data_IF_364880444724
#
_entry.id   IF_364880444724
#
_cell.length_a   1.000
_cell.length_b   1.000
_cell.length_c   1.000
_cell.angle_alpha   90.00
_cell.angle_beta   90.00
_cell.angle_gamma   90.00
#
_symmetry.space_group_name_H-M   'P 1'
#
loop_
_entity.id
_entity.type
_entity.pdbx_description
1 polymer ?
2 non-polymer ?
3 non-polymer ?
4 non-polymer ?
5 water ?
#
# COMPACT_ATOMS: atom_id res chain seq x y z
N UNK A 18 10.70 6.97 28.61
CA UNK A 18 11.02 8.39 28.55
C UNK A 18 11.61 8.78 27.19
N UNK A 19 12.44 7.89 26.63
CA UNK A 19 13.19 8.21 25.43
C UNK A 19 12.46 7.93 24.13
N UNK A 20 11.36 7.19 24.20
CA UNK A 20 10.59 6.88 22.99
C UNK A 20 9.10 6.94 23.29
N UNK A 21 8.30 7.01 22.22
CA UNK A 21 6.85 7.01 22.35
C UNK A 21 6.26 5.63 22.13
N UNK A 22 6.93 4.86 21.29
CA UNK A 22 6.53 3.49 20.93
C UNK A 22 7.75 2.62 20.84
N UNK A 23 7.60 1.36 21.20
CA UNK A 23 8.65 0.39 20.99
C UNK A 23 8.04 -0.84 20.35
N UNK A 24 8.51 -1.18 19.16
CA UNK A 24 8.02 -2.34 18.40
C UNK A 24 9.12 -3.37 18.20
N UNK A 25 8.79 -4.60 18.54
CA UNK A 25 9.62 -5.74 18.19
C UNK A 25 9.25 -6.22 16.80
N UNK A 26 10.23 -6.29 15.91
CA UNK A 26 10.01 -6.75 14.54
C UNK A 26 10.83 -7.99 14.28
N UNK A 27 10.30 -8.96 13.53
CA UNK A 27 11.10 -10.13 13.13
C UNK A 27 11.24 -10.20 11.62
N UNK A 28 12.43 -10.59 11.14
CA UNK A 28 12.63 -10.84 9.71
C UNK A 28 12.76 -12.36 9.59
N UNK A 29 11.85 -12.99 8.83
CA UNK A 29 11.79 -14.44 8.70
C UNK A 29 11.75 -14.83 7.23
N UNK A 30 12.03 -16.12 6.97
CA UNK A 30 12.10 -16.60 5.59
C UNK A 30 13.20 -17.62 5.43
N UNK A 31 13.21 -18.31 4.30
CA UNK A 31 14.17 -19.39 4.09
C UNK A 31 15.63 -18.96 4.20
N UNK A 32 16.50 -19.91 4.54
CA UNK A 32 17.93 -19.61 4.51
C UNK A 32 18.39 -19.12 3.10
N UNK A 33 19.22 -18.06 3.12
CA UNK A 33 19.90 -17.43 1.96
C UNK A 33 19.09 -16.37 1.23
N UNK A 34 17.87 -16.07 1.69
CA UNK A 34 17.05 -15.10 0.95
C UNK A 34 17.50 -13.66 1.13
N UNK A 35 18.31 -13.41 2.16
CA UNK A 35 18.94 -12.11 2.36
C UNK A 35 18.46 -11.38 3.61
N UNK A 36 18.01 -12.09 4.64
CA UNK A 36 17.46 -11.45 5.85
C UNK A 36 18.52 -10.65 6.60
N UNK A 37 19.67 -11.27 6.84
CA UNK A 37 20.76 -10.57 7.52
C UNK A 37 21.22 -9.38 6.69
N UNK A 38 21.31 -9.58 5.36
CA UNK A 38 21.70 -8.48 4.49
C UNK A 38 20.70 -7.33 4.53
N UNK A 39 19.42 -7.67 4.65
CA UNK A 39 18.37 -6.65 4.74
C UNK A 39 18.60 -5.78 5.96
N UNK A 40 18.78 -6.43 7.11
CA UNK A 40 19.00 -5.71 8.34
C UNK A 40 20.30 -4.89 8.31
N UNK A 41 21.38 -5.46 7.77
CA UNK A 41 22.69 -4.80 7.63
C UNK A 41 22.56 -3.53 6.77
N UNK A 42 21.78 -3.63 5.69
CA UNK A 42 21.60 -2.46 4.83
C UNK A 42 20.78 -1.38 5.54
N UNK A 43 19.72 -1.80 6.23
CA UNK A 43 18.86 -0.81 6.92
C UNK A 43 19.59 -0.10 8.05
N UNK A 44 20.28 -0.89 8.87
CA UNK A 44 20.88 -0.36 10.08
C UNK A 44 22.22 0.32 9.85
N UNK A 45 23.04 -0.28 8.98
CA UNK A 45 24.42 0.15 8.83
C UNK A 45 24.75 0.67 7.43
N UNK A 46 23.78 0.63 6.53
CA UNK A 46 24.01 0.99 5.10
C UNK A 46 25.24 0.26 4.54
N UNK A 47 25.32 -1.01 4.88
CA UNK A 47 26.42 -1.86 4.41
C UNK A 47 25.89 -3.11 3.70
N UNK A 48 26.79 -3.77 2.98
CA UNK A 48 26.50 -5.01 2.27
C UNK A 48 27.75 -5.85 2.21
N UNK A 49 27.58 -7.16 2.35
CA UNK A 49 28.63 -8.10 2.00
C UNK A 49 28.10 -9.18 1.07
N UNK A 50 28.93 -9.58 0.12
CA UNK A 50 28.61 -10.68 -0.78
C UNK A 50 28.75 -12.04 -0.09
N UNK A 51 29.44 -12.08 1.05
CA UNK A 51 29.66 -13.36 1.75
C UNK A 51 28.33 -13.89 2.26
N UNK A 52 28.18 -15.22 2.24
CA UNK A 52 27.01 -15.87 2.80
C UNK A 52 27.46 -16.63 4.04
N UNK A 53 27.21 -16.04 5.20
CA UNK A 53 27.47 -16.71 6.47
C UNK A 53 26.12 -16.87 7.15
N UNK A 54 25.63 -18.11 7.23
CA UNK A 54 24.29 -18.32 7.83
C UNK A 54 24.25 -17.87 9.28
N UNK A 55 23.12 -17.30 9.64
CA UNK A 55 22.81 -16.91 11.00
C UNK A 55 22.55 -18.13 11.88
N UNK A 56 23.14 -18.11 13.07
CA UNK A 56 22.92 -19.12 14.11
C UNK A 56 21.90 -18.58 15.09
N UNK A 57 20.76 -19.26 15.20
CA UNK A 57 19.77 -18.85 16.19
C UNK A 57 19.10 -17.54 15.83
N UNK A 58 19.32 -16.52 16.65
CA UNK A 58 18.67 -15.24 16.41
C UNK A 58 19.56 -14.11 16.92
N UNK A 59 19.49 -12.95 16.26
CA UNK A 59 20.33 -11.80 16.56
C UNK A 59 19.41 -10.59 16.47
N UNK A 60 19.80 -9.44 17.03
CA UNK A 60 18.97 -8.26 16.87
C UNK A 60 19.79 -7.01 16.82
N UNK A 61 19.17 -5.99 16.22
CA UNK A 61 19.69 -4.65 16.23
C UNK A 61 18.59 -3.72 16.67
N UNK A 62 18.97 -2.61 17.27
CA UNK A 62 18.03 -1.58 17.68
C UNK A 62 18.22 -0.35 16.80
N UNK A 63 17.12 0.25 16.38
CA UNK A 63 17.17 1.49 15.62
C UNK A 63 15.98 2.35 15.98
N UNK A 64 16.24 3.63 16.18
CA UNK A 64 15.13 4.53 16.49
C UNK A 64 14.80 5.35 15.27
N UNK A 65 13.52 5.39 14.93
CA UNK A 65 13.05 6.25 13.86
C UNK A 65 12.03 7.27 14.33
N UNK A 66 11.90 8.31 13.53
CA UNK A 66 11.03 9.42 13.85
C UNK A 66 9.93 9.51 12.82
N UNK A 67 8.70 9.44 13.30
CA UNK A 67 7.52 9.38 12.47
C UNK A 67 6.38 10.15 13.12
N UNK A 68 5.77 11.08 12.39
CA UNK A 68 4.65 11.87 12.92
C UNK A 68 4.92 12.46 14.29
N UNK A 69 6.10 13.05 14.43
CA UNK A 69 6.55 13.68 15.67
C UNK A 69 6.51 12.71 16.83
N UNK A 70 6.71 11.43 16.52
CA UNK A 70 6.89 10.40 17.53
C UNK A 70 8.22 9.68 17.35
N UNK A 71 8.75 9.18 18.46
CA UNK A 71 9.96 8.37 18.48
C UNK A 71 9.56 6.92 18.57
N UNK A 72 9.92 6.15 17.54
CA UNK A 72 9.58 4.72 17.51
C UNK A 72 10.87 3.94 17.61
N UNK A 73 11.04 3.27 18.73
CA UNK A 73 12.20 2.39 18.90
C UNK A 73 11.92 1.01 18.28
N UNK A 74 12.75 0.59 17.34
CA UNK A 74 12.56 -0.73 16.74
C UNK A 74 13.61 -1.69 17.27
N UNK A 75 13.14 -2.80 17.82
CA UNK A 75 14.03 -3.89 18.18
C UNK A 75 13.82 -4.94 17.10
N UNK A 76 14.81 -5.05 16.21
CA UNK A 76 14.67 -5.84 14.99
C UNK A 76 15.46 -7.13 15.08
N UNK A 77 14.74 -8.24 15.09
CA UNK A 77 15.32 -9.56 15.26
C UNK A 77 15.52 -10.23 13.91
N UNK A 78 16.76 -10.64 13.66
CA UNK A 78 17.17 -11.32 12.45
C UNK A 78 17.21 -12.80 12.72
N UNK A 79 16.25 -13.53 12.19
CA UNK A 79 16.15 -14.97 12.49
C UNK A 79 16.95 -15.81 11.52
N UNK A 80 17.48 -16.91 12.02
CA UNK A 80 18.03 -17.92 11.14
C UNK A 80 16.93 -18.54 10.30
N UNK A 81 17.18 -18.71 9.00
CA UNK A 81 16.27 -19.44 8.14
C UNK A 81 16.47 -20.94 8.12
N UNK A 82 17.67 -21.40 8.51
CA UNK A 82 17.96 -22.84 8.50
C UNK A 82 17.00 -23.60 9.42
N UNK A 83 16.53 -24.76 8.95
CA UNK A 83 15.56 -25.55 9.72
C UNK A 83 16.05 -25.95 11.10
N UNK A 84 17.35 -26.12 11.23
CA UNK A 84 17.96 -26.43 12.52
C UNK A 84 17.53 -25.45 13.63
N UNK A 85 17.26 -24.21 13.25
CA UNK A 85 16.92 -23.19 14.25
C UNK A 85 15.45 -22.81 14.23
N UNK A 86 14.62 -23.64 13.63
CA UNK A 86 13.22 -23.27 13.48
C UNK A 86 12.53 -23.09 14.85
N UNK A 87 12.80 -23.97 15.81
CA UNK A 87 12.07 -23.87 17.06
C UNK A 87 12.51 -22.65 17.88
N UNK A 88 13.81 -22.39 17.99
CA UNK A 88 14.26 -21.27 18.81
C UNK A 88 13.87 -19.95 18.17
N UNK A 89 13.91 -19.84 16.85
CA UNK A 89 13.48 -18.56 16.24
C UNK A 89 11.96 -18.35 16.44
N UNK A 90 11.20 -19.42 16.35
CA UNK A 90 9.76 -19.34 16.50
C UNK A 90 9.37 -18.92 17.91
N UNK A 91 10.18 -19.26 18.91
CA UNK A 91 9.95 -18.80 20.28
C UNK A 91 9.95 -17.27 20.40
N UNK A 92 10.61 -16.60 19.46
CA UNK A 92 10.70 -15.14 19.53
C UNK A 92 9.58 -14.47 18.76
N UNK A 93 8.70 -15.25 18.14
CA UNK A 93 7.54 -14.63 17.48
C UNK A 93 6.60 -14.02 18.50
N UNK A 94 6.59 -14.58 19.71
CA UNK A 94 5.80 -14.10 20.83
C UNK A 94 6.20 -12.67 21.17
N UNK A 95 5.23 -11.75 21.15
CA UNK A 95 5.52 -10.35 21.45
C UNK A 95 5.92 -9.46 20.27
N UNK A 96 6.01 -10.03 19.07
CA UNK A 96 6.39 -9.27 17.90
C UNK A 96 5.19 -8.54 17.36
N UNK A 97 5.38 -7.26 17.04
CA UNK A 97 4.31 -6.47 16.47
C UNK A 97 4.28 -6.52 14.94
N UNK A 98 5.40 -6.93 14.34
CA UNK A 98 5.51 -6.94 12.90
C UNK A 98 6.49 -7.97 12.38
N UNK A 99 6.22 -8.45 11.18
CA UNK A 99 7.06 -9.41 10.47
C UNK A 99 7.35 -8.96 9.07
N UNK A 100 8.63 -9.07 8.71
CA UNK A 100 9.03 -9.00 7.31
C UNK A 100 9.20 -10.44 6.86
N UNK A 101 8.33 -10.88 5.96
CA UNK A 101 8.34 -12.27 5.46
C UNK A 101 9.02 -12.26 4.09
N UNK A 102 10.25 -12.75 4.04
CA UNK A 102 11.09 -12.59 2.85
C UNK A 102 11.24 -13.87 2.05
N UNK A 103 11.21 -13.72 0.72
CA UNK A 103 11.69 -14.75 -0.19
C UNK A 103 12.70 -14.09 -1.13
N UNK A 104 13.31 -14.89 -1.99
CA UNK A 104 14.35 -14.47 -2.92
C UNK A 104 13.79 -14.67 -4.32
N UNK A 105 13.74 -13.61 -5.14
CA UNK A 105 13.10 -13.73 -6.46
C UNK A 105 13.86 -14.66 -7.40
N UNK A 106 15.07 -15.06 -7.03
CA UNK A 106 15.84 -16.03 -7.80
C UNK A 106 15.72 -17.48 -7.27
N UNK A 107 14.90 -17.70 -6.25
CA UNK A 107 14.81 -19.00 -5.57
C UNK A 107 13.36 -19.41 -5.43
N UNK A 108 12.90 -20.26 -6.34
CA UNK A 108 11.49 -20.62 -6.37
C UNK A 108 11.07 -21.36 -5.10
N UNK A 109 11.94 -22.20 -4.54
CA UNK A 109 11.63 -22.87 -3.28
C UNK A 109 11.29 -21.87 -2.19
N UNK A 110 12.04 -20.78 -2.12
CA UNK A 110 11.80 -19.78 -1.08
C UNK A 110 10.43 -19.11 -1.23
N UNK A 111 9.97 -18.95 -2.46
CA UNK A 111 8.65 -18.40 -2.75
C UNK A 111 7.57 -19.43 -2.40
N UNK A 112 7.81 -20.68 -2.76
CA UNK A 112 6.86 -21.74 -2.45
C UNK A 112 6.65 -21.92 -0.94
N UNK A 113 7.67 -21.54 -0.17
CA UNK A 113 7.62 -21.69 1.29
C UNK A 113 6.81 -20.60 2.00
N UNK A 114 6.35 -19.59 1.25
CA UNK A 114 5.71 -18.45 1.92
C UNK A 114 4.47 -18.85 2.72
N UNK A 115 3.62 -19.71 2.19
CA UNK A 115 2.42 -20.10 2.94
C UNK A 115 2.77 -20.78 4.25
N UNK A 116 3.85 -21.57 4.25
CA UNK A 116 4.27 -22.23 5.48
C UNK A 116 4.73 -21.19 6.52
N UNK A 117 5.44 -20.15 6.07
CA UNK A 117 5.79 -19.07 6.99
C UNK A 117 4.56 -18.35 7.51
N UNK A 118 3.57 -18.13 6.64
CA UNK A 118 2.34 -17.49 7.09
C UNK A 118 1.67 -18.32 8.20
N UNK A 119 1.56 -19.63 8.00
CA UNK A 119 1.00 -20.51 9.02
C UNK A 119 1.80 -20.42 10.34
N UNK A 120 3.11 -20.29 10.23
CA UNK A 120 3.94 -20.18 11.42
C UNK A 120 3.61 -18.88 12.17
N UNK A 121 3.49 -17.78 11.44
CA UNK A 121 3.06 -16.52 12.05
C UNK A 121 1.67 -16.66 12.70
N UNK A 122 0.73 -17.32 12.02
CA UNK A 122 -0.64 -17.42 12.54
C UNK A 122 -0.70 -18.27 13.80
N UNK A 123 0.27 -19.16 13.95
CA UNK A 123 0.30 -20.05 15.08
C UNK A 123 0.99 -19.43 16.28
N UNK A 124 2.12 -18.75 16.04
CA UNK A 124 2.99 -18.39 17.16
C UNK A 124 3.11 -16.92 17.47
N UNK A 125 2.32 -16.10 16.78
CA UNK A 125 2.36 -14.64 17.02
C UNK A 125 1.01 -14.10 17.45
N UNK A 126 1.02 -12.86 17.90
CA UNK A 126 -0.21 -12.17 18.22
C UNK A 126 -1.13 -12.05 17.01
N UNK A 127 -2.42 -12.17 17.27
CA UNK A 127 -3.46 -12.03 16.25
C UNK A 127 -3.35 -10.77 15.40
N UNK A 128 -2.93 -9.69 16.02
CA UNK A 128 -2.89 -8.41 15.31
C UNK A 128 -1.49 -8.03 14.84
N UNK A 129 -0.55 -8.98 14.87
CA UNK A 129 0.77 -8.70 14.30
C UNK A 129 0.65 -8.42 12.80
N UNK A 130 1.41 -7.44 12.30
CA UNK A 130 1.33 -7.04 10.91
C UNK A 130 2.42 -7.74 10.12
N UNK A 131 2.21 -7.95 8.84
CA UNK A 131 3.11 -8.72 7.99
C UNK A 131 3.28 -8.01 6.66
N UNK A 132 4.51 -7.89 6.19
CA UNK A 132 4.76 -7.42 4.83
C UNK A 132 5.52 -8.50 4.10
N UNK A 133 5.06 -8.83 2.90
CA UNK A 133 5.76 -9.78 2.05
C UNK A 133 6.82 -9.07 1.24
N UNK A 134 8.04 -9.62 1.24
CA UNK A 134 9.17 -9.01 0.53
C UNK A 134 9.83 -10.01 -0.39
N UNK A 135 9.91 -9.66 -1.68
CA UNK A 135 10.70 -10.40 -2.67
C UNK A 135 12.04 -9.73 -2.83
N UNK A 136 13.08 -10.31 -2.24
CA UNK A 136 14.41 -9.70 -2.24
C UNK A 136 15.26 -10.17 -3.44
N UNK A 137 16.35 -9.46 -3.64
CA UNK A 137 17.35 -9.69 -4.69
C UNK A 137 16.80 -9.29 -6.06
N UNK A 138 15.96 -8.27 -6.09
CA UNK A 138 15.38 -7.84 -7.37
C UNK A 138 16.41 -7.25 -8.35
N UNK A 139 17.63 -7.02 -7.87
CA UNK A 139 18.73 -6.62 -8.76
C UNK A 139 19.21 -7.73 -9.67
N UNK A 140 18.92 -8.98 -9.28
CA UNK A 140 19.41 -10.15 -10.02
C UNK A 140 18.45 -10.52 -11.15
N UNK A 141 18.22 -9.57 -12.06
CA UNK A 141 17.25 -9.83 -13.13
C UNK A 141 17.57 -11.05 -14.02
N UNK A 142 18.85 -11.31 -14.30
CA UNK A 142 19.25 -12.47 -15.11
C UNK A 142 19.01 -13.82 -14.43
N UNK A 143 18.84 -13.82 -13.10
CA UNK A 143 18.61 -15.06 -12.36
C UNK A 143 17.20 -15.16 -11.80
N UNK A 144 16.40 -14.13 -12.03
CA UNK A 144 15.02 -14.10 -11.52
C UNK A 144 14.18 -15.29 -12.04
N UNK A 145 13.45 -15.93 -11.12
CA UNK A 145 12.45 -16.96 -11.48
C UNK A 145 11.03 -16.66 -10.97
N UNK A 146 10.89 -15.65 -10.10
CA UNK A 146 9.57 -15.21 -9.65
C UNK A 146 9.33 -13.79 -10.13
N UNK A 147 8.27 -13.56 -10.89
CA UNK A 147 7.99 -12.21 -11.37
C UNK A 147 7.46 -11.33 -10.24
N UNK A 148 7.64 -10.02 -10.41
CA UNK A 148 6.98 -9.07 -9.53
C UNK A 148 5.48 -9.38 -9.41
N UNK A 149 4.83 -9.61 -10.56
CA UNK A 149 3.38 -9.83 -10.57
C UNK A 149 2.98 -11.03 -9.75
N UNK A 150 3.79 -12.09 -9.78
CA UNK A 150 3.46 -13.25 -8.96
C UNK A 150 3.59 -12.98 -7.47
N UNK A 151 4.60 -12.21 -7.09
CA UNK A 151 4.78 -11.83 -5.71
C UNK A 151 3.60 -11.01 -5.24
N UNK A 152 3.21 -10.01 -6.03
CA UNK A 152 2.12 -9.15 -5.64
C UNK A 152 0.82 -9.94 -5.55
N UNK A 153 0.62 -10.85 -6.49
CA UNK A 153 -0.61 -11.68 -6.52
C UNK A 153 -0.75 -12.48 -5.22
N UNK A 154 0.34 -13.12 -4.78
CA UNK A 154 0.32 -13.86 -3.53
C UNK A 154 0.06 -12.93 -2.37
N UNK A 155 0.73 -11.76 -2.34
CA UNK A 155 0.53 -10.83 -1.23
C UNK A 155 -0.95 -10.43 -1.14
N UNK A 156 -1.56 -10.16 -2.29
CA UNK A 156 -2.98 -9.77 -2.28
C UNK A 156 -3.89 -10.91 -1.85
N UNK A 157 -3.56 -12.13 -2.24
CA UNK A 157 -4.30 -13.30 -1.74
C UNK A 157 -4.20 -13.44 -0.22
N UNK A 158 -3.04 -13.07 0.34
CA UNK A 158 -2.81 -13.11 1.78
C UNK A 158 -3.33 -11.89 2.54
N UNK A 159 -3.65 -10.83 1.82
CA UNK A 159 -4.14 -9.62 2.44
C UNK A 159 -3.04 -8.77 3.06
N UNK A 160 -1.83 -8.86 2.51
CA UNK A 160 -0.68 -8.09 3.06
C UNK A 160 -0.07 -7.20 1.99
N UNK A 161 0.63 -6.16 2.45
CA UNK A 161 1.43 -5.30 1.58
C UNK A 161 2.60 -6.06 0.96
N UNK A 162 3.15 -5.52 -0.10
CA UNK A 162 4.19 -6.20 -0.89
C UNK A 162 5.22 -5.22 -1.38
N UNK A 163 6.50 -5.59 -1.24
CA UNK A 163 7.58 -4.86 -1.91
C UNK A 163 8.57 -5.82 -2.53
N UNK A 164 9.15 -5.42 -3.67
CA UNK A 164 10.39 -6.02 -4.11
C UNK A 164 11.54 -5.16 -3.66
N UNK A 165 12.60 -5.81 -3.22
CA UNK A 165 13.73 -5.10 -2.64
C UNK A 165 15.05 -5.63 -3.18
N UNK A 166 16.07 -4.81 -2.97
CA UNK A 166 17.45 -5.24 -3.11
C UNK A 166 18.27 -4.75 -1.90
N UNK A 167 18.67 -5.66 -1.01
CA UNK A 167 19.62 -5.28 0.01
C UNK A 167 20.92 -4.85 -0.63
N UNK A 168 21.27 -5.51 -1.75
CA UNK A 168 22.57 -5.23 -2.38
C UNK A 168 22.65 -3.80 -2.94
N UNK A 169 21.62 -3.37 -3.67
CA UNK A 169 21.64 -2.03 -4.29
C UNK A 169 20.77 -0.99 -3.55
N UNK A 170 20.33 -1.33 -2.35
CA UNK A 170 19.53 -0.46 -1.46
C UNK A 170 18.26 0.01 -2.16
N UNK A 171 17.48 -0.96 -2.63
CA UNK A 171 16.18 -0.68 -3.23
C UNK A 171 15.05 -1.12 -2.28
N UNK A 172 14.24 -0.13 -1.87
CA UNK A 172 13.05 -0.30 -1.04
C UNK A 172 13.27 -0.89 0.36
N UNK A 173 14.51 -0.89 0.86
CA UNK A 173 14.75 -1.44 2.18
C UNK A 173 14.12 -0.53 3.28
N UNK A 174 14.47 0.76 3.26
CA UNK A 174 13.85 1.72 4.17
C UNK A 174 12.33 1.74 3.99
N UNK A 175 11.89 1.68 2.74
CA UNK A 175 10.45 1.72 2.46
C UNK A 175 9.69 0.60 3.19
N UNK A 176 10.26 -0.60 3.24
CA UNK A 176 9.59 -1.69 3.93
C UNK A 176 9.45 -1.39 5.43
N UNK A 177 10.53 -0.97 6.07
CA UNK A 177 10.48 -0.68 7.49
C UNK A 177 9.53 0.46 7.82
N UNK A 178 9.56 1.52 7.02
CA UNK A 178 8.67 2.65 7.24
C UNK A 178 7.20 2.23 7.10
N UNK A 179 6.89 1.42 6.09
CA UNK A 179 5.51 1.00 5.90
C UNK A 179 5.07 0.10 7.04
N UNK A 180 5.96 -0.78 7.49
CA UNK A 180 5.62 -1.67 8.58
C UNK A 180 5.33 -0.88 9.86
N UNK A 181 6.16 0.11 10.18
CA UNK A 181 5.84 0.98 11.31
C UNK A 181 4.47 1.62 11.17
N UNK A 182 4.16 2.16 9.99
CA UNK A 182 2.88 2.84 9.80
C UNK A 182 1.69 1.90 9.96
N UNK A 183 1.78 0.68 9.44
CA UNK A 183 0.60 -0.18 9.54
C UNK A 183 0.44 -0.73 10.96
N UNK A 184 1.54 -0.90 11.69
CA UNK A 184 1.44 -1.25 13.12
C UNK A 184 0.77 -0.12 13.89
N UNK A 185 1.25 1.10 13.70
CA UNK A 185 0.64 2.27 14.34
C UNK A 185 -0.86 2.40 14.03
N UNK A 186 -1.23 2.22 12.78
CA UNK A 186 -2.63 2.32 12.40
C UNK A 186 -3.47 1.23 13.08
N UNK A 187 -2.93 0.02 13.14
CA UNK A 187 -3.65 -1.09 13.74
C UNK A 187 -3.88 -0.83 15.23
N UNK A 188 -2.99 -0.06 15.85
CA UNK A 188 -3.21 0.39 17.22
C UNK A 188 -4.29 1.46 17.21
N UNK B 18 -8.85 28.30 8.05
CA UNK B 18 -8.04 28.92 9.08
C UNK B 18 -8.13 28.15 10.40
N UNK B 19 -9.29 27.55 10.64
CA UNK B 19 -9.51 26.72 11.83
C UNK B 19 -8.93 25.32 11.67
N UNK B 20 -8.26 25.09 10.56
CA UNK B 20 -7.69 23.77 10.27
C UNK B 20 -6.19 23.85 10.16
N UNK B 21 -5.52 22.71 10.39
CA UNK B 21 -4.06 22.64 10.32
C UNK B 21 -3.61 22.37 8.88
N UNK B 22 -4.45 21.67 8.13
CA UNK B 22 -4.18 21.42 6.72
C UNK B 22 -5.48 21.50 5.94
N UNK B 23 -5.36 21.93 4.69
CA UNK B 23 -6.49 21.88 3.79
C UNK B 23 -6.04 21.26 2.48
N UNK B 24 -6.67 20.15 2.11
CA UNK B 24 -6.25 19.44 0.91
C UNK B 24 -7.33 19.48 -0.12
N UNK B 25 -6.97 19.94 -1.32
CA UNK B 25 -7.85 19.84 -2.48
C UNK B 25 -7.73 18.46 -3.14
N UNK B 26 -8.83 17.73 -3.18
CA UNK B 26 -8.88 16.41 -3.81
C UNK B 26 -9.84 16.41 -4.99
N UNK B 27 -9.49 15.69 -6.06
CA UNK B 27 -10.40 15.51 -7.20
C UNK B 27 -10.72 14.03 -7.38
N UNK B 28 -11.97 13.74 -7.71
CA UNK B 28 -12.36 12.39 -8.11
C UNK B 28 -12.65 12.45 -9.60
N UNK B 29 -11.91 11.65 -10.39
CA UNK B 29 -12.06 11.65 -11.86
C UNK B 29 -12.27 10.24 -12.41
N UNK B 30 -12.74 10.15 -13.66
CA UNK B 30 -13.02 8.85 -14.29
C UNK B 30 -14.27 8.92 -15.15
N UNK B 31 -14.52 7.85 -15.91
CA UNK B 31 -15.61 7.90 -16.85
C UNK B 31 -16.99 8.08 -16.21
N UNK B 32 -17.94 8.58 -17.01
CA UNK B 32 -19.32 8.69 -16.55
C UNK B 32 -19.88 7.34 -16.15
N UNK B 33 -20.56 7.32 -14.99
CA UNK B 33 -21.30 6.17 -14.41
C UNK B 33 -20.45 5.23 -13.57
N UNK B 34 -19.16 5.54 -13.36
CA UNK B 34 -18.36 4.57 -12.60
C UNK B 34 -18.60 4.63 -11.11
N UNK B 35 -19.22 5.71 -10.65
CA UNK B 35 -19.67 5.82 -9.27
C UNK B 35 -18.96 6.89 -8.47
N UNK B 36 -18.42 7.92 -9.15
CA UNK B 36 -17.67 8.98 -8.44
C UNK B 36 -18.52 9.75 -7.41
N UNK B 37 -19.72 10.19 -7.82
CA UNK B 37 -20.59 10.92 -6.94
C UNK B 37 -21.09 10.02 -5.80
N UNK B 38 -21.45 8.79 -6.13
CA UNK B 38 -21.85 7.83 -5.10
C UNK B 38 -20.74 7.63 -4.07
N UNK B 39 -19.50 7.59 -4.55
CA UNK B 39 -18.37 7.38 -3.68
C UNK B 39 -18.22 8.56 -2.70
N UNK B 40 -18.32 9.78 -3.23
CA UNK B 40 -18.22 10.97 -2.40
C UNK B 40 -19.31 11.00 -1.33
N UNK B 41 -20.55 10.74 -1.72
CA UNK B 41 -21.62 10.91 -0.75
C UNK B 41 -21.79 9.71 0.19
N UNK B 42 -21.26 8.56 -0.21
CA UNK B 42 -21.05 7.50 0.79
C UNK B 42 -20.10 7.97 1.89
N UNK B 43 -18.97 8.52 1.48
CA UNK B 43 -18.00 9.01 2.44
C UNK B 43 -18.52 10.15 3.30
N UNK B 44 -19.19 11.13 2.68
CA UNK B 44 -19.61 12.33 3.40
C UNK B 44 -20.86 12.11 4.25
N UNK B 45 -21.82 11.36 3.71
CA UNK B 45 -23.15 11.25 4.33
C UNK B 45 -23.55 9.84 4.74
N UNK B 46 -22.71 8.86 4.41
CA UNK B 46 -23.03 7.44 4.64
C UNK B 46 -24.38 7.10 4.03
N UNK B 47 -24.57 7.57 2.80
CA UNK B 47 -25.80 7.37 2.04
C UNK B 47 -25.53 6.75 0.69
N UNK B 48 -26.54 6.12 0.11
CA UNK B 48 -26.48 5.59 -1.25
C UNK B 48 -27.84 5.70 -1.90
N UNK B 49 -27.85 5.99 -3.19
CA UNK B 49 -29.05 5.83 -4.02
C UNK B 49 -28.69 5.10 -5.32
N UNK B 50 -29.61 4.24 -5.75
CA UNK B 50 -29.47 3.55 -7.04
C UNK B 50 -29.68 4.49 -8.22
N UNK B 51 -30.32 5.63 -7.97
CA UNK B 51 -30.63 6.58 -9.05
C UNK B 51 -29.38 7.17 -9.67
N UNK B 52 -29.34 7.18 -11.00
CA UNK B 52 -28.25 7.79 -11.73
C UNK B 52 -28.61 9.20 -12.15
N UNK B 53 -28.02 10.19 -11.47
CA UNK B 53 -28.14 11.58 -11.87
C UNK B 53 -26.72 12.04 -12.17
N UNK B 54 -26.44 12.22 -13.45
CA UNK B 54 -25.10 12.56 -13.90
C UNK B 54 -24.67 13.92 -13.42
N UNK B 55 -23.38 14.04 -13.12
CA UNK B 55 -22.80 15.30 -12.68
C UNK B 55 -22.60 16.25 -13.84
N UNK B 56 -22.93 17.53 -13.61
CA UNK B 56 -22.79 18.56 -14.61
C UNK B 56 -21.65 19.48 -14.18
N UNK B 57 -20.59 19.55 -15.00
CA UNK B 57 -19.44 20.41 -14.70
C UNK B 57 -18.60 19.78 -13.61
N UNK B 58 -18.34 20.55 -12.57
CA UNK B 58 -17.58 20.07 -11.43
C UNK B 58 -18.29 20.53 -10.16
N UNK B 59 -18.52 19.60 -9.24
CA UNK B 59 -19.18 19.88 -7.97
C UNK B 59 -18.21 19.78 -6.80
N UNK B 60 -18.62 20.30 -5.64
CA UNK B 60 -17.71 20.54 -4.53
C UNK B 60 -18.31 20.11 -3.18
N UNK B 61 -17.55 19.43 -2.32
CA UNK B 61 -18.04 19.04 -1.01
C UNK B 61 -16.91 19.07 0.02
N UNK B 62 -17.14 19.66 1.19
CA UNK B 62 -16.11 19.73 2.22
C UNK B 62 -16.34 18.65 3.27
N UNK B 63 -15.26 17.99 3.69
CA UNK B 63 -15.31 17.10 4.84
C UNK B 63 -14.07 17.28 5.71
N UNK B 64 -14.26 17.32 7.03
CA UNK B 64 -13.15 17.48 7.96
C UNK B 64 -12.77 16.14 8.60
N UNK B 65 -11.47 15.88 8.68
CA UNK B 65 -11.00 14.69 9.39
C UNK B 65 -9.91 15.03 10.40
N UNK B 66 -9.69 14.11 11.34
CA UNK B 66 -8.67 14.24 12.36
C UNK B 66 -7.63 13.13 12.14
N UNK B 67 -6.36 13.51 11.93
CA UNK B 67 -5.30 12.53 11.65
C UNK B 67 -3.99 12.97 12.29
N UNK B 68 -3.44 12.11 13.16
CA UNK B 68 -2.17 12.39 13.86
C UNK B 68 -2.24 13.74 14.55
N UNK B 69 -3.27 13.89 15.39
CA UNK B 69 -3.56 15.11 16.16
C UNK B 69 -3.55 16.39 15.31
N UNK B 70 -3.89 16.26 14.03
CA UNK B 70 -4.03 17.44 13.17
C UNK B 70 -5.43 17.48 12.57
N UNK B 71 -6.03 18.66 12.53
CA UNK B 71 -7.30 18.84 11.84
C UNK B 71 -7.09 19.09 10.37
N UNK B 72 -7.66 18.22 9.54
CA UNK B 72 -7.51 18.31 8.10
C UNK B 72 -8.83 18.60 7.41
N UNK B 73 -8.92 19.71 6.69
CA UNK B 73 -10.09 20.00 5.88
C UNK B 73 -9.91 19.46 4.45
N UNK B 74 -10.83 18.62 4.00
CA UNK B 74 -10.80 18.12 2.63
C UNK B 74 -11.77 18.88 1.76
N UNK B 75 -11.23 19.50 0.72
CA UNK B 75 -12.04 20.19 -0.27
C UNK B 75 -12.15 19.24 -1.45
N UNK B 76 -13.26 18.51 -1.54
CA UNK B 76 -13.35 17.40 -2.50
C UNK B 76 -14.17 17.80 -3.73
N UNK B 77 -13.56 17.71 -4.91
CA UNK B 77 -14.19 18.11 -6.15
C UNK B 77 -14.62 16.87 -6.91
N UNK B 78 -15.91 16.80 -7.18
CA UNK B 78 -16.54 15.68 -7.87
C UNK B 78 -16.72 16.04 -9.34
N UNK B 79 -15.88 15.52 -10.21
CA UNK B 79 -15.94 15.93 -11.62
C UNK B 79 -16.98 15.14 -12.45
N UNK B 80 -17.56 15.80 -13.44
CA UNK B 80 -18.30 15.08 -14.47
C UNK B 80 -17.39 14.15 -15.26
N UNK B 81 -17.85 12.95 -15.52
CA UNK B 81 -17.14 12.07 -16.45
C UNK B 81 -17.49 12.31 -17.91
N UNK B 82 -18.66 12.88 -18.17
CA UNK B 82 -19.11 13.09 -19.56
C UNK B 82 -18.19 14.03 -20.31
N UNK B 83 -17.93 13.68 -21.57
CA UNK B 83 -17.02 14.39 -22.45
C UNK B 83 -17.37 15.88 -22.62
N UNK B 84 -18.66 16.23 -22.63
CA UNK B 84 -19.05 17.61 -22.88
C UNK B 84 -18.50 18.55 -21.79
N UNK B 85 -18.17 17.99 -20.63
CA UNK B 85 -17.67 18.79 -19.50
C UNK B 85 -16.16 18.66 -19.27
N UNK B 86 -15.45 18.04 -20.21
CA UNK B 86 -14.04 17.73 -19.98
C UNK B 86 -13.19 19.00 -19.75
N UNK B 87 -13.44 20.04 -20.55
CA UNK B 87 -12.72 21.30 -20.44
C UNK B 87 -12.94 21.99 -19.08
N UNK B 88 -14.17 21.97 -18.60
CA UNK B 88 -14.46 22.55 -17.30
C UNK B 88 -13.74 21.79 -16.19
N UNK B 89 -13.81 20.47 -16.24
CA UNK B 89 -13.22 19.70 -15.15
C UNK B 89 -11.69 19.82 -15.11
N UNK B 90 -11.06 19.87 -16.27
CA UNK B 90 -9.60 19.91 -16.26
C UNK B 90 -9.07 21.26 -15.79
N UNK B 91 -9.88 22.31 -15.87
CA UNK B 91 -9.50 23.61 -15.33
C UNK B 91 -9.29 23.56 -13.81
N UNK B 92 -9.79 22.53 -13.16
CA UNK B 92 -9.66 22.42 -11.71
C UNK B 92 -8.60 21.45 -11.23
N UNK B 93 -7.86 20.85 -12.16
CA UNK B 93 -6.79 19.95 -11.78
C UNK B 93 -5.65 20.72 -11.10
N UNK B 94 -5.42 21.95 -11.55
CA UNK B 94 -4.35 22.79 -10.99
C UNK B 94 -4.46 22.90 -9.46
N UNK B 95 -3.36 22.68 -8.75
CA UNK B 95 -3.40 22.83 -7.31
C UNK B 95 -4.08 21.71 -6.53
N UNK B 96 -4.62 20.71 -7.23
CA UNK B 96 -5.09 19.50 -6.53
C UNK B 96 -3.92 18.78 -5.86
N UNK B 97 -4.11 18.38 -4.61
CA UNK B 97 -3.04 17.66 -3.92
C UNK B 97 -3.17 16.15 -4.11
N UNK B 98 -4.38 15.67 -4.44
CA UNK B 98 -4.58 14.24 -4.68
C UNK B 98 -5.76 13.98 -5.58
N UNK B 99 -5.70 12.83 -6.26
CA UNK B 99 -6.73 12.34 -7.17
C UNK B 99 -7.14 10.94 -6.82
N UNK B 100 -8.46 10.71 -6.83
CA UNK B 100 -9.02 9.35 -6.91
C UNK B 100 -9.36 9.13 -8.36
N UNK B 101 -8.66 8.20 -9.00
CA UNK B 101 -8.87 7.90 -10.41
C UNK B 101 -9.69 6.60 -10.43
N UNK B 102 -10.97 6.71 -10.79
CA UNK B 102 -11.92 5.62 -10.62
C UNK B 102 -12.30 4.97 -11.95
N UNK B 103 -12.39 3.64 -11.94
CA UNK B 103 -13.11 2.89 -12.98
C UNK B 103 -14.12 1.98 -12.26
N UNK B 104 -14.87 1.26 -13.08
CA UNK B 104 -15.98 0.42 -12.64
C UNK B 104 -15.60 -1.00 -13.05
N UNK B 105 -15.55 -1.93 -12.10
CA UNK B 105 -15.01 -3.27 -12.42
C UNK B 105 -15.96 -4.07 -13.33
N UNK B 106 -17.16 -3.55 -13.58
CA UNK B 106 -18.10 -4.16 -14.49
C UNK B 106 -18.09 -3.51 -15.89
N UNK B 107 -17.25 -2.51 -16.08
CA UNK B 107 -17.24 -1.71 -17.32
C UNK B 107 -15.81 -1.66 -17.91
N UNK B 108 -15.55 -2.50 -18.90
CA UNK B 108 -14.22 -2.59 -19.50
C UNK B 108 -13.76 -1.26 -20.11
N UNK B 109 -14.68 -0.56 -20.77
CA UNK B 109 -14.36 0.76 -21.33
C UNK B 109 -13.76 1.69 -20.27
N UNK B 110 -14.34 1.66 -19.07
CA UNK B 110 -13.90 2.60 -18.02
C UNK B 110 -12.48 2.25 -17.57
N UNK B 111 -12.14 0.95 -17.57
CA UNK B 111 -10.79 0.54 -17.28
C UNK B 111 -9.79 0.88 -18.40
N UNK B 112 -10.21 0.69 -19.64
CA UNK B 112 -9.39 1.02 -20.80
C UNK B 112 -9.05 2.51 -20.82
N UNK B 113 -9.93 3.33 -20.27
CA UNK B 113 -9.74 4.78 -20.26
C UNK B 113 -8.75 5.27 -19.22
N UNK B 114 -8.29 4.39 -18.34
CA UNK B 114 -7.44 4.84 -17.22
C UNK B 114 -6.17 5.54 -17.71
N UNK B 115 -5.47 5.01 -18.72
CA UNK B 115 -4.25 5.67 -19.18
C UNK B 115 -4.53 7.09 -19.67
N UNK B 116 -5.68 7.30 -20.31
CA UNK B 116 -6.03 8.65 -20.77
C UNK B 116 -6.26 9.59 -19.58
N UNK B 117 -6.87 9.11 -18.50
CA UNK B 117 -7.01 9.94 -17.29
C UNK B 117 -5.64 10.23 -16.69
N UNK B 118 -4.73 9.23 -16.67
CA UNK B 118 -3.38 9.46 -16.18
C UNK B 118 -2.68 10.59 -16.96
N UNK B 119 -2.81 10.56 -18.29
CA UNK B 119 -2.22 11.61 -19.10
C UNK B 119 -2.82 12.97 -18.74
N UNK B 120 -4.12 13.02 -18.48
CA UNK B 120 -4.74 14.27 -18.07
C UNK B 120 -4.13 14.80 -16.76
N UNK B 121 -3.97 13.91 -15.77
CA UNK B 121 -3.31 14.31 -14.53
C UNK B 121 -1.89 14.80 -14.78
N UNK B 122 -1.13 14.08 -15.58
CA UNK B 122 0.25 14.48 -15.82
C UNK B 122 0.37 15.82 -16.54
N UNK B 123 -0.67 16.18 -17.28
CA UNK B 123 -0.67 17.42 -18.05
C UNK B 123 -1.15 18.60 -17.22
N UNK B 124 -2.24 18.41 -16.47
CA UNK B 124 -2.92 19.58 -15.90
C UNK B 124 -2.79 19.71 -14.39
N UNK B 125 -2.15 18.74 -13.75
CA UNK B 125 -1.99 18.79 -12.31
C UNK B 125 -0.61 19.21 -11.84
N UNK B 126 -0.53 19.39 -10.54
CA UNK B 126 0.70 19.74 -9.82
C UNK B 126 1.69 18.60 -9.88
N UNK B 127 2.99 18.93 -9.97
CA UNK B 127 4.06 17.94 -9.94
C UNK B 127 3.92 16.96 -8.79
N UNK B 128 3.50 17.46 -7.63
CA UNK B 128 3.49 16.60 -6.46
C UNK B 128 2.14 15.98 -6.17
N UNK B 129 1.20 16.09 -7.10
CA UNK B 129 -0.13 15.51 -6.86
C UNK B 129 -0.03 14.00 -6.70
N UNK B 130 -0.75 13.47 -5.71
CA UNK B 130 -0.76 12.03 -5.45
C UNK B 130 -2.00 11.42 -6.10
N UNK B 131 -1.94 10.15 -6.48
CA UNK B 131 -2.99 9.47 -7.21
C UNK B 131 -3.23 8.08 -6.61
N UNK B 132 -4.50 7.72 -6.43
CA UNK B 132 -4.85 6.33 -6.07
C UNK B 132 -5.82 5.79 -7.13
N UNK B 133 -5.54 4.60 -7.64
CA UNK B 133 -6.45 3.94 -8.60
C UNK B 133 -7.50 3.14 -7.84
N UNK B 134 -8.75 3.33 -8.23
CA UNK B 134 -9.89 2.70 -7.56
C UNK B 134 -10.76 1.96 -8.58
N UNK B 135 -10.94 0.67 -8.37
CA UNK B 135 -11.95 -0.09 -9.09
C UNK B 135 -13.20 -0.24 -8.25
N UNK B 136 -14.22 0.54 -8.60
CA UNK B 136 -15.47 0.57 -7.85
C UNK B 136 -16.51 -0.44 -8.36
N UNK B 137 -17.55 -0.64 -7.55
CA UNK B 137 -18.67 -1.56 -7.77
C UNK B 137 -18.23 -3.03 -7.59
N UNK B 138 -17.30 -3.26 -6.65
CA UNK B 138 -16.82 -4.62 -6.40
C UNK B 138 -17.91 -5.53 -5.78
N UNK B 139 -19.04 -4.94 -5.38
CA UNK B 139 -20.19 -5.71 -4.93
C UNK B 139 -20.85 -6.47 -6.07
N UNK B 140 -20.61 -6.02 -7.31
CA UNK B 140 -21.27 -6.62 -8.46
C UNK B 140 -20.43 -7.77 -9.00
N UNK B 141 -20.23 -8.80 -8.20
CA UNK B 141 -19.34 -9.87 -8.61
C UNK B 141 -19.88 -10.59 -9.86
N UNK B 142 -21.20 -10.75 -9.95
CA UNK B 142 -21.77 -11.43 -11.10
C UNK B 142 -21.55 -10.68 -12.42
N UNK B 143 -21.30 -9.38 -12.34
CA UNK B 143 -21.15 -8.56 -13.53
C UNK B 143 -19.70 -8.11 -13.75
N UNK B 144 -18.79 -8.58 -12.90
CA UNK B 144 -17.40 -8.19 -12.98
C UNK B 144 -16.74 -8.60 -14.31
N UNK B 145 -16.01 -7.67 -14.94
CA UNK B 145 -15.24 -8.00 -16.14
C UNK B 145 -13.76 -7.68 -15.99
N UNK B 146 -13.40 -6.86 -15.01
CA UNK B 146 -12.00 -6.62 -14.65
C UNK B 146 -11.64 -7.32 -13.35
N UNK B 147 -10.72 -8.28 -13.40
CA UNK B 147 -10.32 -8.95 -12.15
C UNK B 147 -9.56 -7.99 -11.22
N UNK B 148 -9.56 -8.30 -9.93
CA UNK B 148 -8.75 -7.55 -8.99
C UNK B 148 -7.30 -7.52 -9.47
N UNK B 149 -6.77 -8.69 -9.86
CA UNK B 149 -5.38 -8.81 -10.31
C UNK B 149 -5.05 -7.89 -11.48
N UNK B 150 -5.97 -7.75 -12.40
CA UNK B 150 -5.74 -6.89 -13.56
C UNK B 150 -5.68 -5.42 -13.16
N UNK B 151 -6.56 -5.02 -12.25
CA UNK B 151 -6.53 -3.67 -11.73
C UNK B 151 -5.25 -3.38 -10.97
N UNK B 152 -4.87 -4.30 -10.08
CA UNK B 152 -3.61 -4.17 -9.34
C UNK B 152 -2.40 -4.08 -10.28
N UNK B 153 -2.39 -4.90 -11.33
CA UNK B 153 -1.28 -4.92 -12.28
C UNK B 153 -1.10 -3.55 -12.91
N UNK B 154 -2.23 -2.92 -13.26
CA UNK B 154 -2.18 -1.59 -13.87
C UNK B 154 -1.68 -0.57 -12.86
N UNK B 155 -2.19 -0.62 -11.63
CA UNK B 155 -1.74 0.31 -10.58
C UNK B 155 -0.22 0.19 -10.38
N UNK B 156 0.27 -1.04 -10.35
CA UNK B 156 1.70 -1.25 -10.14
C UNK B 156 2.54 -0.73 -11.31
N UNK B 157 2.04 -0.89 -12.54
CA UNK B 157 2.69 -0.33 -13.72
C UNK B 157 2.74 1.21 -13.66
N UNK B 158 1.69 1.81 -13.10
CA UNK B 158 1.62 3.27 -12.96
C UNK B 158 2.38 3.78 -11.74
N UNK B 159 2.69 2.89 -10.81
CA UNK B 159 3.36 3.27 -9.57
C UNK B 159 2.45 3.89 -8.52
N UNK B 160 1.18 3.47 -8.50
CA UNK B 160 0.21 4.05 -7.57
C UNK B 160 -0.43 2.96 -6.73
N UNK B 161 -0.97 3.37 -5.59
CA UNK B 161 -1.73 2.44 -4.76
C UNK B 161 -3.05 2.07 -5.45
N UNK B 162 -3.65 0.98 -4.96
CA UNK B 162 -4.86 0.41 -5.57
C UNK B 162 -5.83 -0.11 -4.53
N UNK B 163 -7.10 0.21 -4.73
CA UNK B 163 -8.20 -0.37 -3.95
C UNK B 163 -9.36 -0.77 -4.82
N UNK B 164 -10.02 -1.88 -4.48
CA UNK B 164 -11.36 -2.12 -4.97
C UNK B 164 -12.34 -1.66 -3.91
N UNK B 165 -13.41 -1.04 -4.38
CA UNK B 165 -14.39 -0.44 -3.49
C UNK B 165 -15.81 -0.75 -3.87
N UNK B 166 -16.72 -0.53 -2.92
CA UNK B 166 -18.13 -0.47 -3.23
C UNK B 166 -18.75 0.73 -2.53
N UNK B 167 -19.12 1.75 -3.29
CA UNK B 167 -19.90 2.83 -2.71
C UNK B 167 -21.24 2.28 -2.20
N UNK B 168 -21.79 1.29 -2.91
CA UNK B 168 -23.12 0.78 -2.56
C UNK B 168 -23.11 0.06 -1.22
N UNK B 169 -22.09 -0.77 -0.96
CA UNK B 169 -22.08 -1.52 0.30
C UNK B 169 -21.05 -1.01 1.29
N UNK B 170 -20.52 0.19 1.03
CA UNK B 170 -19.54 0.86 1.89
C UNK B 170 -18.30 -0.02 2.13
N UNK B 171 -17.67 -0.42 1.05
CA UNK B 171 -16.45 -1.22 1.14
C UNK B 171 -15.26 -0.37 0.67
N UNK B 172 -14.30 -0.18 1.58
CA UNK B 172 -13.04 0.52 1.35
C UNK B 172 -13.16 1.99 0.94
N UNK B 173 -14.31 2.61 1.17
CA UNK B 173 -14.48 4.03 0.80
C UNK B 173 -13.66 4.93 1.72
N UNK B 174 -13.86 4.79 3.02
CA UNK B 174 -13.06 5.51 4.00
C UNK B 174 -11.58 5.15 3.82
N UNK B 175 -11.28 3.87 3.55
CA UNK B 175 -9.87 3.48 3.38
C UNK B 175 -9.17 4.27 2.27
N UNK B 176 -9.85 4.49 1.15
CA UNK B 176 -9.23 5.23 0.05
C UNK B 176 -8.94 6.68 0.46
N UNK B 177 -9.91 7.37 1.05
CA UNK B 177 -9.69 8.76 1.45
C UNK B 177 -8.58 8.86 2.51
N UNK B 178 -8.56 7.91 3.44
CA UNK B 178 -7.56 7.93 4.50
C UNK B 178 -6.16 7.69 3.95
N UNK B 179 -6.04 6.75 3.02
CA UNK B 179 -4.74 6.48 2.41
C UNK B 179 -4.28 7.69 1.60
N UNK B 180 -5.19 8.32 0.88
CA UNK B 180 -4.82 9.48 0.07
C UNK B 180 -4.31 10.63 0.96
N UNK B 181 -5.02 10.90 2.04
CA UNK B 181 -4.53 11.90 3.00
C UNK B 181 -3.12 11.58 3.49
N UNK B 182 -2.87 10.32 3.82
CA UNK B 182 -1.57 9.97 4.36
C UNK B 182 -0.45 10.13 3.34
N UNK B 183 -0.68 9.77 2.08
CA UNK B 183 0.41 9.89 1.11
C UNK B 183 0.62 11.36 0.70
N UNK B 184 -0.43 12.18 0.77
CA UNK B 184 -0.24 13.63 0.57
C UNK B 184 0.60 14.19 1.71
N UNK B 185 0.27 13.83 2.94
CA UNK B 185 1.04 14.28 4.10
C UNK B 185 2.50 13.86 4.03
N UNK B 186 2.74 12.61 3.59
CA UNK B 186 4.10 12.11 3.51
C UNK B 186 4.91 12.89 2.48
N UNK B 187 4.30 13.15 1.34
CA UNK B 187 4.96 13.91 0.28
C UNK B 187 5.35 15.30 0.77
N UNK B 188 4.46 15.94 1.53
CA UNK B 188 4.73 17.26 2.10
C UNK B 188 5.96 17.28 2.98
N UNK B 189 6.17 16.18 3.70
CA UNK B 189 7.23 16.13 4.70
C UNK B 189 8.60 15.79 4.10
X LIG C 1 20.32 -17.35 6.82
X LIG C 1 20.95 -18.68 6.51
X LIG C 1 20.97 -16.57 7.91
X LIG C 1 18.84 -17.55 7.05
X LIG C 1 20.48 -16.49 5.41
X LIG C 1 19.97 -14.96 5.14
X LIG C 1 18.59 -14.95 4.65
X LIG C 1 20.31 -14.12 6.31
X LIG C 1 20.88 -14.49 3.94
X LIG C 1 22.11 -13.49 3.85
X LIG C 1 21.67 -12.12 4.21
X LIG C 1 23.24 -14.09 4.60
X LIG C 1 22.41 -13.45 2.32
X LIG C 1 22.66 -14.67 1.59
X LIG C 1 23.42 -14.33 0.32
X LIG C 1 22.60 -13.47 -0.54
X LIG C 1 24.72 -13.57 0.53
X LIG C 1 25.69 -14.07 -0.41
X LIG C 1 24.37 -12.10 0.22
X LIG C 1 25.43 -11.31 -0.27
X LIG C 1 23.33 -12.30 -0.88
X LIG C 1 22.34 -11.22 -0.97
X LIG C 1 21.53 -10.76 0.05
X LIG C 1 20.69 -9.82 -0.35
X LIG C 1 20.97 -9.66 -1.71
X LIG C 1 20.39 -8.80 -2.69
X LIG C 1 19.51 -7.96 -2.55
X LIG C 1 20.93 -8.99 -3.97
X LIG C 1 21.94 -9.87 -4.24
X LIG C 1 22.36 -9.91 -5.51
X LIG C 1 22.51 -10.67 -3.35
X LIG C 1 21.96 -10.54 -2.10
X LIG D 1 21.16 -14.57 8.19
X LIG E 1 23.97 -27.12 10.81
X LIG E 1 24.44 -24.77 10.96
X LIG E 1 25.02 -26.16 10.66
X LIG E 1 25.44 -23.77 10.62
X LIG E 1 26.14 -21.47 10.64
X LIG E 1 24.98 -22.45 10.86
X LIG E 1 26.59 -21.60 9.30
X LIG E 1 28.08 -20.85 7.53
X LIG E 1 27.62 -20.67 8.98
X LIG E 1 27.01 -20.54 6.69
X LIG E 1 25.97 -20.79 4.48
X LIG E 1 27.28 -20.81 5.32
X LIG E 1 24.90 -21.65 5.02
X LIG F 1 8.50 -24.63 10.11
X LIG F 1 7.57 -22.98 8.67
X LIG F 1 7.27 -24.17 9.58
X LIG F 1 8.21 -23.47 7.46
X LIG F 1 9.48 -23.01 5.51
X LIG F 1 8.76 -22.42 6.72
X LIG F 1 10.49 -23.91 5.94
X LIG F 1 12.23 -25.47 5.33
X LIG F 1 10.99 -24.71 4.87
X LIG F 1 13.26 -24.58 5.62
X LIG G 1 -20.97 11.01 -13.78
X LIG G 1 -19.52 11.10 -14.20
X LIG G 1 -21.40 12.06 -12.77
X LIG G 1 -21.84 10.93 -15.02
X LIG G 1 -21.19 9.55 -13.06
X LIG G 1 -20.60 9.05 -11.65
X LIG G 1 -20.75 10.14 -10.66
X LIG G 1 -19.25 8.46 -11.83
X LIG G 1 -21.58 7.88 -11.21
X LIG G 1 -22.74 7.85 -10.13
X LIG G 1 -22.18 7.97 -8.79
X LIG G 1 -23.78 8.80 -10.58
X LIG G 1 -23.23 6.35 -10.24
X LIG G 1 -23.68 5.77 -11.46
X LIG G 1 -24.57 4.59 -11.15
X LIG G 1 -23.80 3.55 -10.51
X LIG G 1 -25.76 4.90 -10.23
X LIG G 1 -26.95 4.16 -10.64
X LIG G 1 -25.26 4.36 -8.90
X LIG G 1 -26.30 3.93 -8.03
X LIG G 1 -24.40 3.16 -9.29
X LIG G 1 -23.31 2.84 -8.38
X LIG G 1 -22.35 3.72 -7.91
X LIG G 1 -21.51 3.13 -7.12
X LIG G 1 -21.90 1.79 -7.08
X LIG G 1 -21.36 0.66 -6.42
X LIG G 1 -20.39 0.63 -5.66
X LIG G 1 -22.06 -0.51 -6.66
X LIG G 1 -23.17 -0.58 -7.48
X LIG G 1 -23.76 -1.80 -7.59
X LIG G 1 -23.70 0.46 -8.11
X LIG G 1 -23.01 1.61 -7.86
X LIG H 1 -21.25 12.16 -10.80
X LIG I 1 -1.08 8.40 -12.50
X LIG I 1 1.24 8.70 -11.95
X LIG I 1 -0.19 8.55 -11.41
X LIG I 1 1.64 10.07 -11.81
X LIG I 1 1.19 12.41 -12.15
X LIG I 1 0.60 11.01 -12.01
X LIG I 1 1.17 13.08 -10.90
X LIG I 1 2.00 15.13 -11.86
X LIG I 1 2.19 14.07 -10.78
X LIG I 1 2.85 14.88 -12.94
X LIG J 1 -14.98 10.19 -21.95
X LIG J 1 -13.07 8.75 -22.06
X LIG J 1 -14.52 8.90 -21.61
X LIG J 1 -12.27 9.79 -21.50
X LIG J 1 -10.23 10.43 -20.37
X LIG J 1 -11.08 9.29 -20.89
X LIG J 1 -9.80 11.16 -21.46
X LIG J 1 -8.85 13.29 -22.20
X LIG J 1 -9.14 12.33 -21.03
X LIG J 1 -10.01 14.15 -22.39
#
# INVERSE_FOLDING_TARGET
GAMASGGDPKWQKDAADQNFDYMFKLLIIGNSSVGKTSFLFRYADDSFTSAFVSTVGIDFKVKTVFRHDKRVKLQIWDTAGLERYRTITTAYYRGAMGFILMYDVTNEDSFNSVQDWVTQIKTYSWDNAQVILVGNKCDMEDQRVISFERGRQLADQLGVEFFETSAKENVNVKAVFERLVDIICDKMSE
GAMASGGDPKWQKDAADQNFDYMFKLLIIGNSSVGKTSFLFRYADDSFTSAFVSTVGIDFKVKTVFRHDKRVKLQIWDTAGLERYRTITTAYYRGAMGFILMYDVTNEDSFNSVQDWVTQIKTYSWDNAQVILVGNKCDMEDQRVISFERGRQLADQLGVEFFETSAKENVNVKAVFERLVDIICDKMSE
GNP PG O1G O2G O3G N3B PB O1B O2B O3A PA O1A O2A O5' C5' C4' O4' C3' O3' C2' O2' C1' N9 C8 N7 C5 C6 O6 N1 C2 N2 N3 C4
MG MG
1PE OH3 C13 C23 OH4 C14 C24 OH5 C15 C25 OH6 C16 C26 OH7
1PE OH3 C13 C23 OH4 C14 C24 OH5 C15 C25 OH6
GNP PG O1G O2G O3G N3B PB O1B O2B O3A PA O1A O2A O5' C5' C4' O4' C3' O3' C2' O2' C1' N9 C8 N7 C5 C6 O6 N1 C2 N2 N3 C4
MG MG
1PE OH3 C13 C23 OH4 C14 C24 OH5 C15 C25 OH6
1PE OH4 C14 C24 OH5 C15 C25 OH6 C16 C26 OH7
#
